data_IF_211045427543
#
_entry.id   IF_211045427543
#
_cell.length_a   1.000
_cell.length_b   1.000
_cell.length_c   1.000
_cell.angle_alpha   90.00
_cell.angle_beta   90.00
_cell.angle_gamma   90.00
#
_symmetry.space_group_name_H-M   'P 1'
#
loop_
_entity.id
_entity.type
_entity.pdbx_description
1 polymer ?
#
# COMPACT_ATOMS: atom_id res chain seq x y z
N UNK A 1 -34.07 -35.28 28.53
CA UNK A 1 -33.23 -34.48 29.27
C UNK A 1 -32.30 -33.89 28.04
N UNK A 2 -32.86 -32.70 27.68
CA UNK A 2 -31.96 -32.29 26.82
C UNK A 2 -30.93 -32.76 25.97
N UNK A 3 -31.11 -32.52 24.58
CA UNK A 3 -31.23 -31.70 23.10
C UNK A 3 -30.04 -30.79 23.14
N UNK A 4 -29.39 -30.79 22.48
CA UNK A 4 -28.99 -29.87 21.42
C UNK A 4 -28.00 -29.27 21.52
N UNK A 5 -26.46 -30.04 21.06
CA UNK A 5 -25.47 -28.99 20.82
C UNK A 5 -24.59 -29.31 19.65
N UNK A 6 -25.53 -28.35 18.61
CA UNK A 6 -24.92 -28.07 16.94
C UNK A 6 -24.35 -26.71 17.45
N UNK A 7 -22.57 -27.54 17.70
CA UNK A 7 -21.83 -26.39 17.11
C UNK A 7 -21.32 -25.68 15.63
N UNK A 8 -22.11 -24.46 15.13
CA UNK A 8 -22.01 -23.63 14.72
C UNK A 8 -20.75 -23.38 14.26
N UNK A 9 -19.79 -24.49 13.70
CA UNK A 9 -18.32 -24.05 12.51
C UNK A 9 -18.90 -22.86 11.47
N UNK A 10 -18.66 -21.43 11.90
CA UNK A 10 -18.91 -20.25 11.25
C UNK A 10 -18.35 -21.01 10.00
N UNK A 11 -18.91 -20.53 8.52
CA UNK A 11 -18.42 -21.07 7.26
C UNK A 11 -16.64 -19.97 7.40
N UNK A 12 -15.59 -19.69 6.60
CA UNK A 12 -14.68 -19.17 6.22
C UNK A 12 -14.98 -17.96 5.81
N UNK A 13 -14.53 -16.93 5.88
CA UNK A 13 -15.07 -15.90 5.39
C UNK A 13 -14.71 -16.02 4.26
N UNK A 14 -15.45 -15.23 3.28
CA UNK A 14 -15.30 -15.20 1.88
C UNK A 14 -13.94 -14.36 1.44
N UNK A 15 -13.23 -15.01 0.79
CA UNK A 15 -11.96 -14.64 0.05
C UNK A 15 -12.13 -13.43 -0.94
N UNK A 16 -11.87 -12.30 -0.62
CA UNK A 16 -11.70 -11.61 -2.07
C UNK A 16 -11.55 -11.83 -3.08
N UNK A 17 -12.35 -11.24 -4.46
CA UNK A 17 -11.18 -11.30 -5.61
C UNK A 17 -10.47 -10.79 -6.08
N UNK A 18 -9.65 -11.23 -6.71
CA UNK A 18 -8.68 -10.58 -7.11
C UNK A 18 -8.69 -8.92 -8.67
N UNK A 19 -10.19 -8.67 -7.99
CA UNK A 19 -10.53 -7.22 -9.18
C UNK A 19 -11.73 -6.64 -8.71
N UNK A 20 -11.29 -5.15 -8.08
CA UNK A 20 -12.21 -4.24 -7.71
C UNK A 20 -13.65 -4.50 -7.31
N UNK A 21 -13.98 -3.90 -5.95
CA UNK A 21 -15.30 -3.90 -5.79
C UNK A 21 -15.96 -2.64 -5.28
N UNK A 22 -16.68 -2.44 -5.95
CA UNK A 22 -17.39 -1.53 -5.92
C UNK A 22 -18.18 -1.40 -5.01
N UNK A 23 -18.67 -0.76 -3.35
CA UNK A 23 -19.54 -0.83 -2.11
C UNK A 23 -20.93 -0.17 -3.02
N UNK A 24 -22.16 -0.34 -2.13
CA UNK A 24 -23.24 -0.10 -1.89
C UNK A 24 -23.30 1.75 -1.86
N UNK A 25 -22.40 1.86 -2.00
CA UNK A 25 -22.20 3.61 -1.93
C UNK A 25 -21.94 4.33 -3.26
N UNK A 26 -21.32 3.19 -3.99
CA UNK A 26 -20.77 3.74 -5.55
C UNK A 26 -19.39 3.79 -5.95
N UNK A 27 -18.32 3.50 -4.51
CA UNK A 27 -17.04 3.85 -4.60
C UNK A 27 -16.48 2.88 -5.23
N UNK A 28 -15.72 3.49 -6.21
CA UNK A 28 -14.96 2.42 -6.83
C UNK A 28 -13.39 2.54 -5.75
N UNK A 29 -12.99 1.22 -5.60
CA UNK A 29 -11.95 0.39 -4.76
C UNK A 29 -11.09 -0.16 -5.98
N UNK A 30 -9.80 0.59 -6.11
CA UNK A 30 -9.00 -0.53 -6.84
C UNK A 30 -8.25 -1.10 -5.74
N UNK A 31 -8.17 -1.94 -6.14
CA UNK A 31 -7.13 -2.97 -4.90
C UNK A 31 -5.79 -3.40 -5.64
N UNK A 32 -4.40 -2.56 -5.36
CA UNK A 32 -3.39 -2.99 -6.25
C UNK A 32 -2.65 -3.81 -5.48
N UNK A 33 -1.88 -5.16 -5.55
CA UNK A 33 -1.13 -6.08 -4.90
C UNK A 33 0.17 -5.76 -5.22
N UNK A 34 1.06 -5.95 -4.58
CA UNK A 34 2.66 -6.37 -4.49
C UNK A 34 3.61 -7.11 -3.39
N UNK A 35 4.58 -6.75 -3.21
CA UNK A 35 5.06 -7.97 -2.22
C UNK A 35 5.03 -6.59 -0.86
N UNK A 36 4.87 -7.15 -0.03
CA UNK A 36 4.86 -6.24 1.63
C UNK A 36 6.36 -6.53 1.85
N UNK A 37 7.02 -5.42 2.28
CA UNK A 37 7.92 -5.85 2.39
C UNK A 37 8.54 -5.55 3.62
N UNK A 38 7.50 -4.29 4.54
CA UNK A 38 7.75 -3.62 6.18
C UNK A 38 6.09 -4.21 6.59
N UNK A 39 5.94 -4.53 7.51
CA UNK A 39 4.38 -4.64 8.34
C UNK A 39 4.37 -3.50 8.97
N UNK A 40 2.82 -3.28 8.82
CA UNK A 40 2.10 -2.20 9.25
C UNK A 40 0.59 -1.78 7.67
N UNK A 41 0.20 -0.53 8.49
CA UNK A 41 -1.27 -0.43 7.86
C UNK A 41 -0.84 1.01 8.29
N UNK A 42 -1.09 1.53 7.30
CA UNK A 42 -1.07 3.35 7.06
C UNK A 42 -1.74 3.97 5.69
N UNK A 43 -2.56 5.23 5.94
CA UNK A 43 -3.21 6.22 5.31
C UNK A 43 -2.93 7.43 5.23
N UNK A 44 -2.56 7.67 3.48
CA UNK A 44 -2.01 8.75 3.11
C UNK A 44 -2.04 9.26 1.97
N UNK A 45 -2.14 11.00 1.54
CA UNK A 45 -2.09 10.96 0.07
C UNK A 45 -1.25 10.16 -0.75
N UNK A 46 -0.93 10.00 -1.70
CA UNK A 46 -0.10 9.45 -2.93
C UNK A 46 0.66 10.44 -3.17
N UNK A 47 2.22 10.24 -3.00
CA UNK A 47 3.22 11.17 -3.70
C UNK A 47 3.80 10.72 -4.95
N UNK A 48 3.49 10.48 -6.26
CA UNK A 48 4.19 9.99 -6.98
C UNK A 48 5.49 10.94 -7.51
N UNK A 49 6.69 10.39 -7.02
CA UNK A 49 7.88 11.05 -7.48
C UNK A 49 8.59 10.01 -8.31
N UNK A 50 8.74 10.69 -9.42
CA UNK A 50 9.89 10.47 -10.59
C UNK A 50 11.15 10.27 -10.29
N UNK A 51 11.50 11.48 -9.76
CA UNK A 51 12.85 11.74 -9.66
C UNK A 51 13.49 12.56 -8.28
N UNK A 52 15.04 13.11 -8.54
CA UNK A 52 15.50 13.77 -7.37
C UNK A 52 14.87 15.14 -7.37
N UNK A 53 14.61 15.87 -8.37
CA UNK A 53 13.98 17.23 -8.93
C UNK A 53 12.40 17.57 -8.24
N UNK A 54 11.70 15.92 -7.62
CA UNK A 54 10.79 16.24 -7.02
C UNK A 54 10.64 15.58 -5.62
N UNK A 55 11.90 15.77 -5.02
CA UNK A 55 11.91 15.26 -3.43
C UNK A 55 11.18 16.61 -2.61
N UNK A 56 11.43 17.81 -2.80
CA UNK A 56 11.03 18.84 -2.58
C UNK A 56 9.08 18.41 -2.64
N UNK A 57 8.55 17.96 -3.37
CA UNK A 57 7.00 17.33 -3.39
C UNK A 57 6.30 16.60 -2.29
N UNK A 58 7.58 16.00 -1.48
CA UNK A 58 7.00 15.65 -0.37
C UNK A 58 6.38 16.21 0.71
N UNK A 59 5.85 15.61 1.36
CA UNK A 59 5.33 16.76 2.56
C UNK A 59 5.45 14.86 4.08
N UNK A 60 5.16 15.63 5.05
CA UNK A 60 5.67 14.64 6.21
C UNK A 60 3.90 13.91 6.24
N UNK A 61 4.06 12.22 6.07
CA UNK A 61 3.10 11.72 6.30
C UNK A 61 2.14 11.25 4.55
N UNK A 62 2.95 11.97 3.95
CA UNK A 62 2.58 11.44 2.71
C UNK A 62 2.94 9.98 1.88
N UNK A 63 2.08 9.05 1.23
CA UNK A 63 3.02 7.59 0.98
C UNK A 63 3.58 7.76 -0.41
N UNK A 64 5.06 7.42 -0.26
CA UNK A 64 5.87 7.53 -1.77
C UNK A 64 5.81 6.59 -2.58
N UNK A 65 5.40 7.20 -3.64
CA UNK A 65 4.92 6.26 -5.00
C UNK A 65 6.39 6.64 -5.71
N UNK A 66 7.05 5.46 -6.26
CA UNK A 66 8.16 5.70 -7.19
C UNK A 66 8.26 4.53 -7.62
N UNK A 67 9.31 4.69 -9.23
CA UNK A 67 9.37 3.40 -10.00
C UNK A 67 10.07 2.62 -8.92
N UNK A 68 11.33 3.21 -8.85
CA UNK A 68 12.56 2.48 -8.30
C UNK A 68 13.46 3.65 -7.02
N UNK A 69 13.89 3.08 -6.79
CA UNK A 69 14.67 3.56 -5.20
C UNK A 69 16.13 3.53 -4.84
N UNK A 70 16.98 4.51 -4.97
CA UNK A 70 18.30 4.72 -4.54
C UNK A 70 18.60 5.43 -3.33
N UNK A 71 20.25 5.19 -2.88
CA UNK A 71 20.27 5.82 -1.68
C UNK A 71 20.52 7.45 -0.96
N UNK A 72 20.34 7.80 -2.39
CA UNK A 72 19.72 9.35 -1.99
C UNK A 72 18.35 9.71 -1.75
N UNK A 73 17.20 8.53 -2.07
CA UNK A 73 15.82 8.51 -1.35
C UNK A 73 15.72 8.36 -0.04
N UNK A 74 16.78 7.80 0.61
CA UNK A 74 16.78 7.70 2.03
C UNK A 74 16.25 8.60 2.73
N UNK A 75 16.78 9.90 2.89
CA UNK A 75 15.79 10.97 4.05
C UNK A 75 14.32 10.77 3.33
N UNK A 76 14.13 10.78 2.36
CA UNK A 76 12.24 10.90 2.16
C UNK A 76 11.87 9.91 3.10
N UNK A 77 12.37 8.34 3.36
CA UNK A 77 11.84 7.48 4.29
C UNK A 77 11.39 8.34 5.37
N UNK A 78 12.22 8.81 6.18
CA UNK A 78 11.96 10.03 7.63
C UNK A 78 10.57 10.70 7.56
N UNK A 79 10.01 11.01 6.04
CA UNK A 79 9.06 12.10 6.06
C UNK A 79 7.72 11.35 5.37
N UNK A 80 7.72 10.12 4.74
CA UNK A 80 6.93 9.15 4.42
C UNK A 80 6.12 8.71 5.35
N UNK A 81 4.90 8.59 5.61
CA UNK A 81 4.08 6.88 5.86
C UNK A 81 4.17 5.88 5.37
N UNK A 82 4.20 5.86 4.08
CA UNK A 82 4.27 4.81 3.58
C UNK A 82 4.85 4.89 1.96
N UNK A 83 6.01 3.81 1.86
CA UNK A 83 6.84 3.32 0.86
C UNK A 83 6.11 2.30 -0.20
N UNK A 84 5.97 3.14 -1.87
CA UNK A 84 5.35 1.92 -2.23
C UNK A 84 5.95 1.77 -3.91
N UNK A 85 6.42 1.45 -4.31
CA UNK A 85 7.24 1.13 -5.33
C UNK A 85 7.26 0.38 -6.83
N UNK A 86 7.19 0.68 -7.97
CA UNK A 86 6.79 -0.80 -9.05
C UNK A 86 7.56 -1.69 -9.09
N UNK A 87 9.14 -1.43 -9.03
CA UNK A 87 9.89 -1.83 -9.19
C UNK A 87 10.61 -2.59 -7.46
N UNK A 88 11.07 -3.86 -7.44
CA UNK A 88 11.74 -3.74 -6.42
C UNK A 88 11.19 -5.65 -5.65
N UNK A 89 11.48 -5.99 -4.71
CA UNK A 89 11.68 -6.95 -3.95
C UNK A 89 12.04 -6.77 -2.52
N UNK A 90 12.13 -8.27 -1.89
CA UNK A 90 11.56 -8.14 0.13
C UNK A 90 12.99 -7.56 0.16
N UNK A 91 14.12 -8.07 -0.49
CA UNK A 91 15.37 -7.95 -0.14
C UNK A 91 16.09 -6.35 -1.00
N UNK A 92 15.46 -5.75 -1.42
CA UNK A 92 15.82 -4.78 -2.45
C UNK A 92 16.12 -3.40 -1.45
N UNK A 93 16.51 -2.32 -1.65
CA UNK A 93 16.81 -1.41 -0.94
C UNK A 93 16.14 -0.89 -0.09
N UNK A 94 14.95 0.03 -0.93
CA UNK A 94 13.40 0.24 -0.34
C UNK A 94 13.15 -0.49 0.81
N UNK A 95 13.13 -2.15 0.36
CA UNK A 95 12.55 -3.04 1.86
C UNK A 95 13.59 -2.85 2.89
N UNK A 96 14.82 -2.78 2.61
CA UNK A 96 15.81 -2.58 3.81
C UNK A 96 15.48 -1.33 4.72
N UNK A 97 15.82 -0.23 4.00
CA UNK A 97 15.04 0.93 4.43
C UNK A 97 14.06 0.87 5.08
N UNK A 98 12.94 0.71 4.25
CA UNK A 98 11.61 0.35 4.63
C UNK A 98 11.71 0.09 6.28
N UNK A 99 12.18 -0.78 6.90
CA UNK A 99 12.18 -1.89 8.04
C UNK A 99 13.08 -0.95 8.96
N UNK A 100 13.99 -0.49 8.65
CA UNK A 100 14.87 0.06 9.28
C UNK A 100 14.54 1.81 9.99
N UNK A 101 13.51 2.01 9.05
CA UNK A 101 12.42 3.45 9.04
C UNK A 101 11.59 2.94 10.21
N UNK A 102 10.82 1.61 10.20
CA UNK A 102 9.57 1.12 11.31
C UNK A 102 8.37 1.56 10.41
N UNK A 103 8.42 1.78 8.71
CA UNK A 103 7.36 2.49 8.02
C UNK A 103 6.61 1.27 6.95
N UNK A 104 5.26 0.41 6.49
CA UNK A 104 4.90 0.14 5.68
C UNK A 104 5.53 0.19 4.28
N UNK A 105 5.25 -0.71 3.88
CA UNK A 105 6.41 -0.93 2.46
C UNK A 105 5.71 -1.43 1.80
N UNK A 106 5.43 -1.93 0.05
CA UNK A 106 5.01 -2.43 -0.38
C UNK A 106 5.77 -2.32 -2.03
N UNK A 107 6.25 -3.29 -2.43
CA UNK A 107 7.13 -3.31 -3.65
C UNK A 107 6.72 -4.46 -4.86
N UNK A 108 7.14 -3.52 -5.90
CA UNK A 108 6.99 -4.59 -7.28
C UNK A 108 5.62 -4.28 -7.43
N UNK A 109 5.16 -3.15 -7.72
CA UNK A 109 3.66 -3.29 -7.29
C UNK A 109 3.71 -2.84 -8.74
N UNK A 110 2.91 -3.51 -10.22
CA UNK A 110 2.64 -3.21 -11.06
C UNK A 110 2.11 -1.99 -11.60
N UNK A 111 2.67 -1.14 -12.51
CA UNK A 111 1.86 0.21 -12.95
C UNK A 111 1.14 1.24 -11.86
N UNK A 112 1.75 0.74 -10.68
CA UNK A 112 1.70 1.89 -9.70
C UNK A 112 1.77 3.14 -9.69
N UNK A 113 2.36 3.91 -10.66
CA UNK A 113 2.48 5.47 -11.19
C UNK A 113 1.03 5.40 -12.28
N UNK A 114 0.88 4.73 -12.88
CA UNK A 114 -0.09 4.76 -14.03
C UNK A 114 -1.37 4.63 -13.38
N UNK A 115 -1.67 3.81 -12.76
CA UNK A 115 -2.85 3.66 -12.07
C UNK A 115 -3.18 4.72 -10.48
N UNK A 116 -2.14 4.87 -9.79
CA UNK A 116 -2.24 5.94 -8.70
C UNK A 116 -2.29 7.36 -9.16
N UNK A 117 -3.24 8.18 -8.68
CA UNK A 117 -3.37 9.95 -8.88
C UNK A 117 -2.23 10.27 -8.00
N UNK A 118 -1.47 11.35 -8.22
CA UNK A 118 -0.79 12.43 -7.08
C UNK A 118 -1.95 13.02 -6.40
N UNK A 119 -1.76 12.97 -5.03
CA UNK A 119 -2.63 13.43 -4.06
C UNK A 119 -4.08 13.15 -3.62
N UNK A 120 -3.99 11.49 -3.96
CA UNK A 120 -5.37 10.55 -3.85
C UNK A 120 -4.91 10.29 -2.43
N UNK A 121 -6.16 9.77 -1.52
CA UNK A 121 -5.70 9.21 -0.64
C UNK A 121 -5.57 7.22 -0.60
N UNK A 122 -4.59 7.02 -0.35
CA UNK A 122 -4.50 5.56 -0.26
C UNK A 122 -4.36 5.06 1.32
N UNK A 123 -4.80 3.81 1.12
CA UNK A 123 -4.61 2.41 2.20
C UNK A 123 -3.22 1.85 2.05
N UNK A 124 -2.33 1.88 2.11
CA UNK A 124 -1.35 0.92 2.63
C UNK A 124 -0.89 -0.19 3.30
N UNK A 125 -1.44 -1.43 3.07
CA UNK A 125 -1.17 -2.62 3.97
C UNK A 125 0.92 -3.54 3.65
N UNK A 126 1.45 -2.50 4.45
CA UNK A 126 2.43 -3.65 4.15
C UNK A 126 2.56 -4.71 4.57
N UNK A 127 1.69 -5.56 5.45
CA UNK A 127 1.98 -6.49 5.82
C UNK A 127 1.21 -7.78 4.96
N UNK A 128 0.32 -7.22 4.08
CA UNK A 128 -0.31 -7.94 3.06
C UNK A 128 0.47 -7.95 1.44
N UNK A 129 1.24 -6.91 1.30
CA UNK A 129 1.61 -6.00 0.54
C UNK A 129 0.36 -5.26 -0.50
N UNK A 130 -0.67 -5.05 -0.16
CA UNK A 130 -1.85 -4.36 -0.60
C UNK A 130 -2.17 -3.43 -0.31
N UNK A 131 -2.29 -2.86 -1.91
CA UNK A 131 -2.68 -0.85 -1.65
C UNK A 131 -4.15 -0.66 -1.96
N UNK A 132 -5.15 -0.12 -1.02
CA UNK A 132 -6.75 0.29 -1.60
C UNK A 132 -6.27 1.89 -2.09
N UNK A 133 -7.46 2.10 -3.09
CA UNK A 133 -7.32 3.32 -3.64
C UNK A 133 -8.85 3.69 -3.43
N UNK A 134 -9.41 4.40 -2.73
CA UNK A 134 -11.00 4.79 -2.56
C UNK A 134 -10.97 6.07 -3.48
N UNK A 135 -11.61 5.97 -4.84
CA UNK A 135 -11.57 6.79 -5.44
C UNK A 135 -13.72 7.40 -5.17
N UNK A 136 -13.64 8.74 -4.74
CA UNK A 136 -14.60 9.00 -4.33
C UNK A 136 -15.47 9.76 -5.61
N UNK A 137 -16.08 9.51 -6.56
CA UNK A 137 -16.34 10.56 -7.55
C UNK A 137 -17.69 11.38 -6.81
#
# INVERSE_FOLDING_TARGET
MAARWLSYCTPPAPMPPPDGFSDRNGQMTTILTGVGASTGTTQGPARLIHGPDEFSRLQPGDVLVCRTTDPAWTPLFGMASAVVTQTGGMLSHAAIVAREYGIPAVLGVRDALDLLTDGSPLHVDGTQGTITVTDSK
#
